data_IF_348980334306
#
_entry.id   IF_348980334306
#
_cell.length_a   1.000
_cell.length_b   1.000
_cell.length_c   1.000
_cell.angle_alpha   90.00
_cell.angle_beta   90.00
_cell.angle_gamma   90.00
#
_symmetry.space_group_name_H-M   'P 1'
#
loop_
_entity.id
_entity.type
_entity.pdbx_description
1 polymer ?
#
# COMPACT_ATOMS: atom_id res chain seq x y z
N UNK A 1 -3.64 -6.89 22.35
CA UNK A 1 -5.14 -7.76 22.42
C UNK A 1 -5.10 -8.23 21.16
N UNK A 2 -4.68 -7.59 20.12
CA UNK A 2 -4.84 -8.43 18.72
C UNK A 2 -4.14 -9.53 18.18
N UNK A 3 -3.05 -9.98 18.71
CA UNK A 3 -2.37 -11.43 19.07
C UNK A 3 -3.17 -11.81 19.29
N UNK A 4 -3.85 -11.74 20.94
CA UNK A 4 -5.28 -12.74 21.12
C UNK A 4 -6.51 -12.89 20.10
N UNK A 5 -6.69 -11.92 19.92
CA UNK A 5 -7.40 -12.43 18.66
C UNK A 5 -7.21 -13.19 17.54
N UNK A 6 -5.98 -12.98 16.77
CA UNK A 6 -5.86 -14.05 15.77
C UNK A 6 -5.15 -15.17 16.11
N UNK A 7 -4.89 -15.05 17.65
CA UNK A 7 -4.91 -16.83 17.85
C UNK A 7 -6.07 -17.93 17.82
N UNK A 8 -7.26 -17.12 17.96
CA UNK A 8 -8.84 -17.17 17.92
C UNK A 8 -9.20 -17.46 16.70
N UNK A 9 -8.46 -16.57 16.00
CA UNK A 9 -9.63 -16.71 14.38
C UNK A 9 -9.71 -17.73 13.36
N UNK A 10 -10.51 -17.72 12.75
CA UNK A 10 -10.30 -19.31 12.04
C UNK A 10 -8.95 -19.04 11.22
N UNK A 11 -8.39 -20.41 10.73
CA UNK A 11 -7.42 -20.01 10.14
C UNK A 11 -7.91 -20.34 8.75
N UNK A 12 -8.39 -19.58 8.10
CA UNK A 12 -8.82 -19.22 6.97
C UNK A 12 -7.16 -19.10 6.00
N UNK A 13 -6.98 -19.70 4.22
CA UNK A 13 -5.90 -18.92 4.31
C UNK A 13 -6.03 -17.07 3.75
N UNK A 14 -4.82 -16.64 4.01
CA UNK A 14 -4.63 -15.24 4.15
C UNK A 14 -4.17 -14.40 2.83
N UNK A 15 -4.07 -13.48 1.96
CA UNK A 15 -3.69 -13.24 1.50
C UNK A 15 -3.54 -11.27 1.95
N UNK A 16 -2.25 -10.83 1.20
CA UNK A 16 -1.90 -9.50 2.11
C UNK A 16 -1.23 -9.22 0.65
N UNK A 17 -1.91 -7.88 0.47
CA UNK A 17 -0.90 -7.58 -0.64
C UNK A 17 -0.45 -5.95 0.32
N UNK A 18 0.91 -5.98 -0.11
CA UNK A 18 1.82 -4.83 1.05
C UNK A 18 2.14 -4.08 -0.41
N UNK A 19 1.87 -2.96 -0.40
CA UNK A 19 2.51 -1.24 -1.07
C UNK A 19 4.06 -1.18 0.10
N UNK A 20 4.92 -0.86 -1.40
CA UNK A 20 6.42 -0.89 -0.57
C UNK A 20 6.54 0.61 -0.17
N UNK A 21 6.15 1.40 -1.06
CA UNK A 21 6.81 3.51 -0.83
C UNK A 21 5.68 3.91 0.15
N UNK A 22 6.08 4.22 1.75
CA UNK A 22 5.62 5.00 2.55
C UNK A 22 5.21 3.99 2.94
N UNK A 23 4.74 2.60 2.79
CA UNK A 23 4.64 1.70 3.14
C UNK A 23 4.87 0.94 4.30
N UNK A 24 6.02 0.14 3.52
CA UNK A 24 7.05 -0.89 4.23
C UNK A 24 8.47 -0.10 4.57
N UNK A 25 8.75 0.79 3.04
CA UNK A 25 10.00 1.52 2.76
C UNK A 25 10.18 3.05 2.98
N UNK A 26 11.22 3.90 3.47
CA UNK A 26 10.95 5.42 3.64
C UNK A 26 11.17 6.14 2.50
N UNK A 27 12.17 5.31 1.55
CA UNK A 27 13.03 5.89 0.65
C UNK A 27 11.94 5.70 -0.73
N UNK A 28 11.89 7.25 -1.60
CA UNK A 28 10.86 7.26 -2.92
C UNK A 28 12.67 7.56 -3.94
N UNK A 29 12.71 6.92 -4.49
CA UNK A 29 13.92 6.67 -6.01
C UNK A 29 13.49 7.48 -6.71
N UNK A 30 12.05 7.42 -7.33
CA UNK A 30 11.60 8.03 -8.39
C UNK A 30 11.38 9.47 -7.98
N UNK A 31 11.03 9.93 -6.70
CA UNK A 31 10.32 11.40 -6.50
C UNK A 31 11.56 12.22 -5.93
N UNK A 32 13.15 11.88 -5.95
CA UNK A 32 13.79 12.65 -5.52
C UNK A 32 13.88 13.36 -4.23
N UNK A 33 13.17 12.76 -3.31
CA UNK A 33 13.02 13.40 -1.79
C UNK A 33 14.08 12.66 -0.55
N UNK A 34 14.89 13.20 0.10
CA UNK A 34 15.70 13.19 0.97
C UNK A 34 14.72 12.21 1.88
N UNK A 35 15.65 11.04 3.01
CA UNK A 35 15.00 10.30 3.70
C UNK A 35 14.87 11.95 5.17
N UNK A 36 15.07 12.63 4.87
CA UNK A 36 14.63 13.92 5.88
C UNK A 36 12.80 14.55 5.58
N UNK A 37 13.32 14.69 4.06
CA UNK A 37 11.70 14.96 3.40
C UNK A 37 10.22 14.04 4.30
N UNK A 38 10.93 12.63 4.01
CA UNK A 38 10.04 11.56 4.12
C UNK A 38 9.75 11.84 6.04
N UNK A 39 10.64 11.56 6.42
CA UNK A 39 10.06 11.77 7.85
C UNK A 39 9.47 12.89 8.52
N UNK A 40 9.87 14.01 8.04
CA UNK A 40 8.76 15.25 8.20
C UNK A 40 7.36 15.37 7.73
N UNK A 41 7.50 14.80 6.32
CA UNK A 41 6.17 14.23 5.53
C UNK A 41 5.13 13.31 6.65
N UNK A 42 5.87 12.66 7.44
CA UNK A 42 4.92 11.74 8.05
C UNK A 42 4.44 11.87 9.30
N UNK A 43 5.34 12.85 9.92
CA UNK A 43 4.94 13.88 11.01
C UNK A 43 4.00 14.71 10.96
N UNK A 44 3.87 15.79 9.41
CA UNK A 44 3.08 16.69 8.75
C UNK A 44 1.92 15.31 8.76
N UNK A 45 1.20 14.91 8.01
CA UNK A 45 0.75 13.60 7.99
C UNK A 45 -0.21 12.98 8.96
N UNK A 46 0.60 13.23 10.75
CA UNK A 46 0.01 12.61 11.59
C UNK A 46 -0.22 13.54 12.83
N UNK A 47 0.16 14.73 12.38
CA UNK A 47 -0.09 16.10 13.35
C UNK A 47 -1.42 16.56 12.78
N UNK A 48 -2.50 16.96 14.28
CA UNK A 48 -3.68 17.53 13.56
C UNK A 48 -3.53 19.03 14.41
N UNK A 49 -4.56 19.81 13.84
CA UNK A 49 -4.56 20.95 13.75
C UNK A 49 -5.75 22.04 13.35
N UNK A 50 -5.72 22.98 13.57
CA UNK A 50 -7.11 23.72 12.91
C UNK A 50 -6.37 25.21 12.73
N UNK A 51 -7.28 25.65 11.24
CA UNK A 51 -7.33 27.01 10.57
C UNK A 51 -7.79 28.26 11.43
N UNK A 52 -6.23 28.80 11.82
CA UNK A 52 -6.83 30.25 12.50
C UNK A 52 -6.62 31.41 11.27
N UNK A 53 -7.48 32.15 10.78
CA UNK A 53 -7.43 32.87 9.38
C UNK A 53 -6.57 31.96 8.33
N UNK A 54 -6.31 32.52 7.98
CA UNK A 54 -5.09 32.03 6.86
C UNK A 54 -3.87 30.78 7.34
N UNK A 55 -3.87 30.92 8.59
CA UNK A 55 -2.48 30.09 8.82
C UNK A 55 -3.71 28.58 9.78
N UNK A 56 -2.49 27.95 9.11
CA UNK A 56 -2.35 26.22 10.14
C UNK A 56 -1.82 26.44 11.61
N UNK A 57 -2.45 25.89 12.74
CA UNK A 57 -1.78 25.91 14.04
C UNK A 57 -1.97 24.25 14.63
N UNK A 58 -0.96 23.54 15.13
CA UNK A 58 -0.74 22.49 15.42
C UNK A 58 -1.34 22.62 16.82
N UNK A 59 -2.58 21.45 16.82
CA UNK A 59 -3.26 20.89 18.46
C UNK A 59 -2.66 19.96 18.99
N UNK A 60 -2.74 18.92 18.38
CA UNK A 60 -2.23 17.24 18.99
C UNK A 60 -1.44 17.01 17.67
N UNK A 61 -0.40 16.12 18.66
CA UNK A 61 0.75 15.25 17.90
C UNK A 61 0.33 13.98 17.41
N UNK A 62 0.89 12.96 16.65
CA UNK A 62 0.90 12.08 16.19
C UNK A 62 0.11 10.91 17.41
N UNK A 63 0.27 11.11 18.21
CA UNK A 63 0.25 9.73 19.42
C UNK A 63 -0.23 10.17 20.97
N UNK A 64 -0.36 12.01 20.72
CA UNK A 64 -1.05 12.37 21.49
C UNK A 64 -2.77 12.06 21.80
N UNK A 65 -3.47 12.08 22.91
CA UNK A 65 -4.53 11.72 23.35
C UNK A 65 -5.21 12.88 23.26
N UNK A 66 -6.46 13.23 22.74
CA UNK A 66 -7.13 13.98 23.25
C UNK A 66 -8.41 14.71 21.83
N UNK A 67 -10.05 15.34 22.32
CA UNK A 67 -10.39 15.40 20.66
C UNK A 67 -10.16 15.85 19.33
N UNK A 68 -10.30 14.76 18.87
CA UNK A 68 -9.72 15.07 17.45
C UNK A 68 -10.83 16.08 16.48
N UNK A 69 -11.83 16.23 16.94
CA UNK A 69 -13.14 16.51 16.32
C UNK A 69 -12.99 17.97 15.73
N UNK A 70 -13.05 18.14 14.27
CA UNK A 70 -13.35 19.20 13.44
C UNK A 70 -11.42 19.79 13.43
N UNK A 71 -10.74 18.74 13.99
CA UNK A 71 -8.90 19.18 13.36
C UNK A 71 -8.61 18.60 12.16
N UNK A 72 -7.35 18.85 11.42
CA UNK A 72 -7.05 18.63 10.38
C UNK A 72 -5.64 18.58 10.05
N UNK A 73 -5.00 17.17 9.63
CA UNK A 73 -3.47 17.42 9.67
C UNK A 73 -3.20 18.43 8.54
N UNK A 74 -1.45 18.43 8.79
CA UNK A 74 -0.92 19.78 8.09
C UNK A 74 -1.05 19.11 6.87
N UNK A 75 -0.62 18.17 6.43
CA UNK A 75 -0.98 17.59 5.17
C UNK A 75 -2.42 17.78 4.70
N UNK A 76 -3.07 17.89 5.17
CA UNK A 76 -4.88 18.11 4.41
C UNK A 76 -4.64 19.71 4.43
N UNK A 77 -4.20 20.29 4.79
CA UNK A 77 -4.29 21.96 4.94
C UNK A 77 -3.31 22.23 3.84
N UNK A 78 -2.38 21.61 3.88
CA UNK A 78 -1.22 21.90 2.56
C UNK A 78 -1.69 21.57 1.19
N UNK A 79 -2.54 20.27 0.92
CA UNK A 79 -3.30 19.90 -0.11
C UNK A 79 -4.49 20.54 -0.40
N UNK A 80 -5.33 21.34 0.40
CA UNK A 80 -6.66 22.51 0.07
C UNK A 80 -5.39 23.92 -0.15
N UNK A 81 -4.66 23.81 0.61
CA UNK A 81 -4.08 25.63 0.37
C UNK A 81 -3.87 25.31 -1.92
N UNK A 82 -2.94 24.17 -1.78
CA UNK A 82 -2.18 23.84 -2.98
C UNK A 82 -3.31 23.41 -4.14
N UNK A 83 -4.69 23.13 -3.98
CA UNK A 83 -6.09 22.42 -4.46
C UNK A 83 -5.66 22.59 -5.76
N UNK A 84 -6.25 22.00 -6.74
CA UNK A 84 -6.59 21.39 -8.29
C UNK A 84 -7.22 23.00 -8.69
N UNK A 85 -6.56 23.67 -9.43
CA UNK A 85 -7.49 24.83 -10.38
C UNK A 85 -8.80 24.28 -10.55
N UNK A 86 -9.91 24.82 -10.90
CA UNK A 86 -11.16 24.55 -11.01
C UNK A 86 -10.88 24.28 -12.44
N UNK A 87 -10.33 25.03 -13.61
CA UNK A 87 -10.50 24.82 -14.82
C UNK A 87 -8.66 24.16 -15.17
N UNK A 88 -8.17 23.53 -14.24
CA UNK A 88 -7.16 22.94 -14.60
C UNK A 88 -7.43 21.82 -15.78
N UNK A 89 -8.58 20.79 -15.95
CA UNK A 89 -9.26 20.06 -17.40
C UNK A 89 -8.95 20.72 -18.71
N UNK A 90 -9.52 21.68 -18.38
CA UNK A 90 -9.76 22.44 -19.59
C UNK A 90 -8.22 23.50 -20.52
N UNK A 91 -7.48 23.10 -19.82
CA UNK A 91 -6.09 23.33 -20.37
C UNK A 91 -5.20 22.63 -21.05
N UNK A 92 -4.16 22.98 -22.09
CA UNK A 92 -3.30 22.27 -23.03
C UNK A 92 -2.39 21.46 -21.61
N UNK A 93 -2.51 19.99 -22.40
CA UNK A 93 -1.74 19.33 -21.39
C UNK A 93 -0.64 19.52 -21.41
N UNK A 94 0.61 20.41 -21.46
CA UNK A 94 1.95 20.78 -21.58
C UNK A 94 1.68 21.68 -20.19
N UNK A 95 0.69 22.92 -20.52
CA UNK A 95 0.31 23.64 -19.17
C UNK A 95 0.00 22.85 -18.40
N UNK A 96 -1.37 21.52 -18.10
CA UNK A 96 -1.70 21.16 -16.87
C UNK A 96 -0.20 20.43 -15.88
N UNK A 97 0.56 19.46 -17.07
CA UNK A 97 1.54 18.82 -16.65
C UNK A 97 3.08 20.29 -15.86
N UNK A 98 2.99 21.58 -16.26
CA UNK A 98 3.91 22.51 -15.42
C UNK A 98 3.00 23.20 -14.00
N UNK A 99 1.90 22.79 -14.18
CA UNK A 99 0.92 23.86 -13.20
C UNK A 99 0.74 22.82 -12.17
N UNK A 100 1.09 21.25 -12.22
CA UNK A 100 1.14 20.27 -11.57
C UNK A 100 2.09 20.05 -10.89
N UNK A 101 3.22 19.79 -11.37
CA UNK A 101 4.85 19.97 -11.17
C UNK A 101 4.85 21.39 -10.04
N UNK A 102 4.29 22.47 -10.09
CA UNK A 102 4.76 23.51 -9.43
C UNK A 102 3.81 23.44 -7.69
N UNK A 103 2.39 23.04 -8.13
CA UNK A 103 1.74 22.23 -7.23
C UNK A 103 2.01 21.04 -6.01
N UNK A 104 2.45 20.49 -6.61
CA UNK A 104 3.28 19.08 -6.15
C UNK A 104 4.42 19.16 -5.76
N UNK A 105 5.65 20.75 -6.23
CA UNK A 105 6.66 21.12 -5.70
C UNK A 105 6.56 22.17 -4.27
N UNK A 106 5.30 22.86 -4.65
CA UNK A 106 5.34 23.47 -3.40
C UNK A 106 4.67 22.32 -2.28
N UNK A 107 3.99 21.27 -2.07
CA UNK A 107 3.13 20.74 -1.38
C UNK A 107 4.51 20.12 -0.80
N UNK A 108 5.53 19.42 -1.53
CA UNK A 108 6.47 18.88 -1.03
C UNK A 108 7.54 19.32 -0.29
N UNK A 109 7.83 20.98 -0.63
CA UNK A 109 8.17 21.70 0.23
C UNK A 109 7.64 22.18 1.75
N UNK A 110 6.69 22.76 2.14
CA UNK A 110 5.91 22.31 2.73
C UNK A 110 5.98 21.69 3.83
N UNK A 111 5.40 20.02 2.94
CA UNK A 111 5.29 18.91 3.87
C UNK A 111 6.65 18.83 4.47
N UNK A 112 7.54 18.55 3.73
CA UNK A 112 8.98 17.91 3.52
C UNK A 112 9.83 19.17 5.33
N UNK A 113 9.72 19.99 5.08
CA UNK A 113 10.00 21.09 6.15
C UNK A 113 9.58 21.56 7.24
N UNK A 114 8.00 20.98 7.61
CA UNK A 114 6.73 20.42 8.35
C UNK A 114 7.32 21.22 9.64
N UNK A 115 8.53 21.04 10.34
CA UNK A 115 9.19 20.81 11.89
C UNK A 115 10.28 21.51 11.86
N UNK A 116 11.34 22.32 10.41
CA UNK A 116 12.14 22.54 10.44
C UNK A 116 11.96 24.43 11.67
N UNK A 117 12.73 24.91 12.04
CA UNK A 117 12.85 25.67 13.03
C UNK A 117 11.72 27.19 12.35
N UNK A 118 10.61 27.45 13.14
CA UNK A 118 9.87 28.95 12.37
C UNK A 118 8.40 28.12 12.03
N UNK A 119 8.55 27.03 11.58
CA UNK A 119 7.51 26.26 10.84
C UNK A 119 6.51 25.62 11.72
N UNK A 120 5.19 25.21 11.86
CA UNK A 120 3.68 25.40 12.49
C UNK A 120 4.46 24.40 12.93
N UNK A 121 5.19 23.21 13.03
CA UNK A 121 5.25 21.76 13.46
C UNK A 121 6.84 21.68 14.25
N UNK A 122 7.30 22.85 14.16
CA UNK A 122 8.77 22.31 15.03
C UNK A 122 9.01 22.42 16.71
N UNK A 123 7.86 22.22 17.44
CA UNK A 123 7.60 21.43 18.93
C UNK A 123 7.76 19.69 18.16
N UNK A 124 7.76 19.30 17.16
CA UNK A 124 6.95 17.90 16.70
C UNK A 124 8.03 17.30 16.18
N UNK A 125 9.61 18.24 15.95
CA UNK A 125 10.78 17.72 15.73
C UNK A 125 11.52 16.23 16.20
N UNK A 126 11.13 16.24 17.58
CA UNK A 126 11.23 14.98 18.25
C UNK A 126 10.77 13.85 17.66
N UNK A 127 9.57 13.79 17.14
CA UNK A 127 9.00 12.39 16.29
C UNK A 127 9.47 12.03 14.65
N UNK A 128 10.40 12.96 14.33
CA UNK A 128 11.15 12.83 13.40
C UNK A 128 12.53 12.48 14.02
N UNK A 129 13.40 12.71 15.04
CA UNK A 129 14.08 11.97 15.65
C UNK A 129 14.07 10.16 15.55
N UNK A 130 12.47 10.67 16.36
CA UNK A 130 11.87 9.28 16.99
C UNK A 130 12.09 8.08 15.84
N UNK A 131 11.35 8.06 14.80
CA UNK A 131 11.62 7.72 13.54
C UNK A 131 12.82 7.05 12.89
N UNK A 132 13.72 8.32 12.93
CA UNK A 132 14.96 8.42 12.33
C UNK A 132 15.67 7.08 13.54
N UNK A 133 15.68 7.35 14.72
CA UNK A 133 16.43 5.85 15.76
C UNK A 133 16.14 5.06 15.11
N UNK A 134 14.59 4.67 14.85
CA UNK A 134 14.58 3.27 14.20
C UNK A 134 14.74 2.60 13.37
N UNK A 135 15.02 3.66 12.18
CA UNK A 135 15.26 3.23 10.99
C UNK A 135 16.93 3.47 11.27
N UNK A 136 17.62 3.88 11.38
CA UNK A 136 19.04 3.42 11.96
C UNK A 136 19.39 2.27 12.55
N UNK A 137 18.62 1.83 13.30
CA UNK A 137 18.44 0.60 13.76
C UNK A 137 19.03 -0.60 12.85
N UNK A 138 18.59 -0.33 11.47
CA UNK A 138 18.83 -1.29 10.34
C UNK A 138 19.35 -0.54 9.18
N UNK A 139 20.83 -0.08 8.99
CA UNK A 139 21.27 0.69 8.44
C UNK A 139 21.71 0.26 6.81
N UNK A 140 21.90 -0.79 6.91
CA UNK A 140 21.74 -1.63 5.26
C UNK A 140 20.42 -1.68 4.87
N UNK A 141 19.58 -1.99 5.61
CA UNK A 141 17.74 -1.79 5.05
C UNK A 141 17.37 -1.32 5.37
N UNK A 142 16.09 -1.40 4.53
CA UNK A 142 14.78 -0.54 4.14
C UNK A 142 13.54 -0.31 4.57
N UNK A 143 13.41 -1.82 5.13
CA UNK A 143 12.04 -2.43 5.25
C UNK A 143 11.64 -2.21 6.67
N UNK A 144 10.92 -1.62 7.54
CA UNK A 144 10.41 -1.06 8.30
C UNK A 144 10.29 -2.48 9.64
N UNK A 145 10.19 -1.95 11.00
CA UNK A 145 10.37 -3.22 11.93
C UNK A 145 9.04 -3.92 11.82
N UNK A 146 8.01 -3.23 11.73
CA UNK A 146 6.33 -3.55 11.88
C UNK A 146 6.27 -4.72 11.19
N UNK A 147 6.96 -4.56 9.62
CA UNK A 147 6.60 -5.57 8.50
C UNK A 147 7.15 -6.93 9.12
N UNK A 148 8.01 -6.78 9.52
CA UNK A 148 8.90 -8.23 10.27
C UNK A 148 8.10 -8.33 11.73
N UNK A 149 7.29 -7.83 12.30
CA UNK A 149 6.63 -8.42 13.58
C UNK A 149 5.17 -9.27 12.62
N UNK A 150 5.03 -8.76 12.16
CA UNK A 150 3.64 -8.95 11.00
C UNK A 150 4.21 -10.30 10.66
N UNK A 151 4.97 -10.46 9.91
CA UNK A 151 5.13 -11.89 9.47
C UNK A 151 5.55 -12.84 10.52
N UNK A 152 6.49 -12.67 11.20
CA UNK A 152 7.04 -13.42 12.49
C UNK A 152 5.61 -13.94 13.38
N UNK A 153 4.78 -12.95 13.87
CA UNK A 153 3.42 -13.16 14.69
C UNK A 153 2.66 -14.45 13.86
N UNK A 154 2.14 -14.21 12.51
CA UNK A 154 1.86 -14.73 11.93
C UNK A 154 2.12 -16.44 11.65
N UNK A 155 3.48 -16.50 11.31
CA UNK A 155 4.50 -17.53 11.14
C UNK A 155 4.24 -18.58 12.74
N UNK A 156 4.74 -17.29 13.79
CA UNK A 156 4.31 -18.28 14.95
C UNK A 156 3.00 -19.13 15.41
N UNK A 157 2.00 -18.05 15.06
CA UNK A 157 0.51 -18.91 15.16
C UNK A 157 -0.04 -19.86 14.38
N UNK A 158 1.30 -20.11 13.46
CA UNK A 158 1.04 -21.48 11.93
C UNK A 158 0.29 -21.13 11.16
N UNK A 159 0.04 -19.66 10.90
CA UNK A 159 -0.96 -19.30 9.79
C UNK A 159 -0.25 -19.23 8.70
N UNK A 160 -0.26 -19.79 7.64
CA UNK A 160 -0.09 -19.82 6.17
C UNK A 160 -0.61 -18.53 5.81
N UNK A 161 0.50 -17.91 4.97
CA UNK A 161 -0.42 -16.61 3.92
C UNK A 161 0.57 -16.53 2.94
N UNK A 162 -0.22 -15.77 2.04
CA UNK A 162 0.12 -15.72 1.10
C UNK A 162 0.43 -13.90 0.82
N UNK A 163 1.97 -13.12 0.35
CA UNK A 163 2.63 -12.16 0.85
C UNK A 163 2.56 -11.69 -0.46
N UNK A 164 2.08 -10.35 -1.37
CA UNK A 164 2.31 -9.66 -2.59
C UNK A 164 2.36 -8.73 -2.54
N UNK A 165 3.96 -8.53 -2.64
CA UNK A 165 4.92 -6.94 -2.96
C UNK A 165 3.99 -6.46 -4.20
N UNK A 166 4.02 -5.07 -4.09
CA UNK A 166 3.15 -4.13 -4.79
C UNK A 166 3.83 -2.60 -4.55
N UNK A 167 4.18 -2.79 -6.03
CA UNK A 167 4.74 -1.13 -6.55
C UNK A 167 4.75 -0.85 -7.71
N UNK A 168 4.45 0.91 -7.63
CA UNK A 168 4.89 0.90 -9.06
C UNK A 168 5.95 1.56 -9.46
N UNK A 169 6.96 1.53 -8.35
CA UNK A 169 8.47 2.04 -9.10
C UNK A 169 9.47 0.97 -9.09
N UNK A 170 10.26 0.82 -8.52
CA UNK A 170 11.34 -0.18 -9.47
C UNK A 170 11.79 -0.94 -8.08
N UNK A 171 11.78 -0.42 -6.51
CA UNK A 171 12.37 -0.60 -5.62
C UNK A 171 12.24 -2.35 -5.58
N UNK A 172 11.22 -3.36 -6.17
CA UNK A 172 10.87 -4.65 -5.83
C UNK A 172 12.28 -5.60 -5.76
N UNK A 173 13.09 -5.44 -6.06
CA UNK A 173 14.17 -6.21 -6.20
C UNK A 173 14.79 -6.15 -5.06
N UNK A 174 15.46 -5.06 -4.33
CA UNK A 174 15.57 -4.36 -3.42
C UNK A 174 14.87 -4.98 -1.98
N UNK A 175 13.82 -4.69 -2.06
CA UNK A 175 12.90 -5.92 -1.31
C UNK A 175 13.29 -7.26 -1.10
N UNK A 176 12.91 -7.85 -2.01
CA UNK A 176 13.29 -9.15 -2.35
C UNK A 176 14.13 -9.46 -2.05
N UNK A 177 15.40 -8.75 -2.28
CA UNK A 177 16.31 -9.14 -1.54
C UNK A 177 16.82 -9.25 -0.34
N UNK A 178 16.01 -7.82 0.99
CA UNK A 178 16.04 -7.52 1.81
C UNK A 178 15.17 -8.87 2.62
N UNK A 179 13.71 -9.32 2.43
CA UNK A 179 13.45 -10.40 2.58
C UNK A 179 13.66 -11.86 2.66
N UNK A 180 15.09 -12.10 1.21
CA UNK A 180 15.96 -13.31 1.63
C UNK A 180 16.63 -13.21 2.42
N UNK A 181 17.51 -12.06 2.77
CA UNK A 181 18.15 -11.63 4.22
C UNK A 181 17.06 -12.05 5.49
N UNK A 182 16.38 -11.48 5.71
CA UNK A 182 15.72 -12.13 6.50
C UNK A 182 15.01 -13.25 6.67
N UNK A 183 14.80 -14.23 5.82
CA UNK A 183 14.61 -15.68 5.95
C UNK A 183 15.50 -16.75 6.37
N UNK A 184 16.95 -15.92 5.53
CA UNK A 184 18.30 -16.88 5.91
C UNK A 184 18.52 -16.58 7.46
N UNK A 185 18.23 -15.77 7.93
CA UNK A 185 18.05 -15.02 9.09
C UNK A 185 19.60 -14.20 9.32
N UNK A 186 20.36 -13.30 7.91
CA UNK A 186 21.06 -12.70 7.77
C UNK A 186 20.71 -11.35 8.20
N UNK A 187 19.37 -10.68 8.33
CA UNK A 187 18.93 -9.94 8.83
C UNK A 187 19.00 -9.28 9.99
N UNK A 188 19.22 -8.02 10.59
CA UNK A 188 18.99 -8.03 11.85
C UNK A 188 17.74 -8.24 12.88
N UNK A 189 16.61 -8.27 12.22
CA UNK A 189 15.04 -9.02 12.45
C UNK A 189 15.77 -10.46 12.52
N UNK A 190 15.00 -11.37 12.94
CA UNK A 190 14.98 -12.51 12.55
C UNK A 190 13.97 -13.11 12.45
N UNK A 191 13.64 -14.51 11.47
CA UNK A 191 13.08 -15.04 11.31
C UNK A 191 12.54 -15.70 12.33
N UNK A 192 10.91 -15.80 12.89
CA UNK A 192 10.33 -16.55 13.90
C UNK A 192 9.38 -17.70 13.49
N UNK A 193 8.86 -18.54 14.02
CA UNK A 193 7.85 -19.58 13.93
C UNK A 193 7.88 -20.55 12.94
N UNK A 194 6.56 -21.54 12.95
CA UNK A 194 6.87 -22.81 12.00
C UNK A 194 6.92 -22.30 10.25
N UNK A 195 6.01 -21.64 9.75
CA UNK A 195 6.00 -20.72 8.39
C UNK A 195 6.89 -20.36 7.80
N UNK A 196 7.61 -19.46 8.78
CA UNK A 196 9.40 -19.33 7.81
C UNK A 196 9.89 -20.33 8.17
N UNK A 197 10.12 -21.19 9.01
CA UNK A 197 11.03 -21.88 9.08
C UNK A 197 10.65 -23.07 7.81
N UNK A 198 9.74 -23.47 7.79
CA UNK A 198 9.15 -24.54 6.53
C UNK A 198 9.82 -23.87 4.98
N UNK A 199 9.33 -22.33 4.87
CA UNK A 199 9.87 -21.53 3.59
C UNK A 199 11.19 -21.74 3.71
N UNK A 200 12.07 -21.21 4.80
CA UNK A 200 13.56 -21.76 4.79
C UNK A 200 14.10 -22.64 4.04
N UNK A 201 13.96 -24.17 4.63
CA UNK A 201 13.89 -25.30 4.17
C UNK A 201 13.63 -25.92 3.20
N UNK A 202 12.47 -25.33 2.81
CA UNK A 202 12.04 -25.43 1.05
C UNK A 202 12.10 -23.99 0.31
N UNK A 203 13.11 -23.26 0.17
CA UNK A 203 13.29 -21.73 -0.13
C UNK A 203 12.68 -22.26 -1.26
N UNK A 204 11.89 -21.05 -2.25
CA UNK A 204 11.88 -20.92 -3.74
C UNK A 204 11.98 -19.87 -3.82
N UNK A 205 12.62 -18.96 -5.17
CA UNK A 205 12.76 -17.73 -5.07
C UNK A 205 11.65 -16.95 -5.88
N UNK A 206 10.91 -16.00 -5.23
CA UNK A 206 9.75 -15.26 -5.36
C UNK A 206 9.34 -15.18 -6.41
N UNK A 207 8.11 -14.88 -6.90
CA UNK A 207 7.70 -14.98 -7.88
C UNK A 207 7.36 -13.50 -8.19
N UNK A 208 7.65 -12.88 -9.16
CA UNK A 208 7.92 -11.25 -9.82
C UNK A 208 6.91 -11.63 -11.13
N UNK A 209 6.17 -9.86 -11.33
CA UNK A 209 5.68 -9.52 -12.27
C UNK A 209 5.39 -8.36 -12.47
N UNK A 210 4.64 -8.09 -13.59
CA UNK A 210 4.14 -6.56 -13.75
C UNK A 210 2.33 -7.00 -14.39
N UNK A 211 1.80 -6.32 -14.10
CA UNK A 211 0.87 -5.04 -14.74
C UNK A 211 0.64 -4.20 -15.63
N UNK A 212 0.09 -4.57 -16.99
CA UNK A 212 -0.39 -3.39 -18.31
C UNK A 212 -1.99 -3.61 -18.08
N UNK A 213 -1.89 -1.74 -17.79
CA UNK A 213 -3.83 -1.85 -18.17
C UNK A 213 -3.34 -0.62 -19.91
N UNK A 214 -4.49 -0.73 -20.60
CA UNK A 214 -4.83 -0.18 -21.84
C UNK A 214 -6.04 0.19 -21.38
N UNK A 215 -7.03 1.03 -21.47
CA UNK A 215 -8.12 1.14 -21.61
C UNK A 215 -8.97 0.37 -20.71
N UNK A 216 -9.65 -0.29 -21.65
CA UNK A 216 -10.62 -1.67 -20.78
C UNK A 216 -9.64 -2.87 -20.74
N UNK A 217 -8.74 -2.97 -21.35
CA UNK A 217 -7.84 -3.87 -21.06
C UNK A 217 -6.73 -4.19 -20.07
N UNK A 218 -6.57 -5.68 -19.59
CA UNK A 218 -5.62 -6.07 -18.06
C UNK A 218 -4.98 -7.03 -18.85
N UNK A 219 -3.46 -7.07 -18.47
CA UNK A 219 -2.49 -7.67 -18.26
C UNK A 219 -2.14 -8.45 -17.65
N UNK A 220 -1.46 -8.86 -17.47
CA UNK A 220 -0.70 -10.18 -16.01
C UNK A 220 0.72 -10.31 -17.07
N UNK A 221 1.64 -10.05 -16.79
CA UNK A 221 2.95 -10.78 -16.98
C UNK A 221 3.66 -11.21 -16.39
N UNK A 222 3.88 -12.46 -16.08
CA UNK A 222 4.85 -13.14 -15.00
C UNK A 222 6.35 -13.35 -15.43
N UNK A 223 7.35 -13.05 -14.42
CA UNK A 223 8.50 -13.29 -14.82
C UNK A 223 9.30 -11.74 -14.21
N UNK A 224 8.66 -10.49 -14.87
CA UNK A 224 9.53 -8.78 -15.05
C UNK A 224 9.69 -9.11 -13.35
N UNK A 225 10.76 -7.88 -13.04
CA UNK A 225 10.37 -7.27 -11.75
C UNK A 225 10.70 -5.86 -12.03
N UNK A 226 9.95 -5.13 -13.39
CA UNK A 226 10.14 -4.07 -13.08
C UNK A 226 8.96 -3.39 -14.03
N UNK A 227 8.79 -1.55 -14.19
CA UNK A 227 7.43 -1.33 -15.08
C UNK A 227 7.73 -2.37 -16.30
N UNK A 228 6.38 -2.33 -16.91
CA UNK A 228 5.98 -2.64 -17.92
C UNK A 228 5.99 -1.53 -19.48
N UNK A 229 6.95 -2.18 -20.22
CA UNK A 229 7.45 -1.17 -20.85
C UNK A 229 6.49 -1.57 -22.31
N UNK A 230 5.25 -0.55 -22.62
CA UNK A 230 4.80 -0.81 -23.89
C UNK A 230 4.72 1.06 -24.60
N UNK A 231 5.25 0.84 -26.11
CA UNK A 231 5.26 1.79 -26.84
C UNK A 231 4.10 2.34 -27.83
N UNK A 232 3.80 2.81 -28.15
CA UNK A 232 2.74 3.37 -28.79
C UNK A 232 3.48 3.94 -30.26
N UNK A 233 2.91 3.41 -30.87
CA UNK A 233 3.35 4.40 -32.57
C UNK A 233 3.07 5.72 -32.47
N UNK A 234 3.82 6.53 -33.33
CA UNK A 234 4.09 8.07 -33.45
C UNK A 234 2.38 9.05 -33.66
N UNK A 235 1.41 9.63 -33.33
CA UNK A 235 0.34 9.75 -33.77
C UNK A 235 -0.28 8.85 -33.03
N UNK A 236 -0.57 8.02 -32.27
CA UNK A 236 -1.29 6.97 -32.02
C UNK A 236 -1.55 7.13 -30.08
N UNK A 237 -2.36 7.13 -29.33
CA UNK A 237 -2.67 7.03 -27.85
C UNK A 237 -2.89 5.23 -27.95
N UNK A 238 -3.19 4.41 -28.81
CA UNK A 238 -3.78 3.15 -28.41
C UNK A 238 -3.30 2.61 -29.29
N UNK A 239 -2.56 1.10 -28.59
CA UNK A 239 -2.06 0.09 -29.34
C UNK A 239 -3.10 -1.32 -29.04
N UNK A 240 -3.09 -1.74 -30.52
CA UNK A 240 -4.25 -2.94 -30.22
C UNK A 240 -3.92 -4.30 -29.34
N UNK A 241 -4.39 -5.08 -29.00
CA UNK A 241 -4.35 -6.28 -27.69
C UNK A 241 -3.09 -6.95 -28.18
N UNK A 242 -3.32 -7.55 -30.02
CA UNK A 242 -2.45 -8.38 -29.86
C UNK A 242 -0.53 -7.23 -29.83
N UNK A 243 -0.38 -6.52 -30.58
CA UNK A 243 0.85 -5.68 -30.41
C UNK A 243 0.78 -5.39 -28.76
N UNK A 244 0.25 -4.79 -27.93
CA UNK A 244 0.21 -5.03 -26.38
C UNK A 244 1.03 -6.21 -26.04
N UNK A 245 0.84 -7.28 -26.16
CA UNK A 245 0.76 -9.04 -25.98
C UNK A 245 1.88 -9.04 -26.63
N UNK A 246 2.44 -8.82 -27.85
CA UNK A 246 3.50 -8.82 -28.33
C UNK A 246 4.52 -8.47 -27.58
N UNK A 247 4.87 -7.03 -27.39
CA UNK A 247 5.95 -6.52 -26.75
C UNK A 247 5.90 -6.52 -25.38
N UNK A 248 5.15 -7.12 -24.40
CA UNK A 248 4.93 -7.62 -22.89
C UNK A 248 5.40 -8.86 -23.11
N UNK A 249 5.41 -9.64 -23.86
CA UNK A 249 6.42 -10.90 -24.26
C UNK A 249 7.37 -10.90 -24.57
N UNK A 250 7.91 -9.94 -25.22
CA UNK A 250 9.50 -9.66 -25.39
C UNK A 250 9.77 -8.68 -24.08
N UNK A 251 9.70 -8.33 -23.23
CA UNK A 251 10.09 -7.51 -22.12
C UNK A 251 11.13 -8.94 -21.25
N UNK A 252 12.27 -8.10 -21.05
CA UNK A 252 13.65 -9.00 -20.30
C UNK A 252 12.82 -9.75 -18.86
N UNK A 253 13.36 -11.32 -19.20
CA UNK A 253 12.55 -12.15 -18.12
C UNK A 253 11.53 -12.46 -18.19
N UNK A 254 10.48 -12.01 -18.86
CA UNK A 254 9.21 -12.64 -19.36
C UNK A 254 8.76 -13.39 -19.69
N UNK A 255 8.16 -14.51 -18.80
CA UNK A 255 8.00 -15.87 -18.98
C UNK A 255 6.52 -16.30 -20.29
N UNK A 256 5.36 -15.63 -19.10
CA UNK A 256 4.44 -15.23 -20.17
C UNK A 256 3.56 -14.74 -19.55
N UNK A 257 2.82 -14.03 -20.81
CA UNK A 257 1.29 -13.01 -21.14
C UNK A 257 -0.01 -13.26 -20.62
N UNK A 258 -0.68 -12.57 -19.63
CA UNK A 258 -2.31 -13.42 -19.69
C UNK A 258 -2.96 -12.63 -19.62
N UNK A 259 -3.79 -11.91 -21.29
CA UNK A 259 -4.89 -10.62 -21.22
C UNK A 259 -5.62 -11.28 -20.40
N UNK A 260 -5.95 -10.60 -19.10
CA UNK A 260 -7.03 -11.38 -17.82
C UNK A 260 -8.02 -10.38 -17.47
N UNK A 261 -9.20 -10.97 -17.05
CA UNK A 261 -10.42 -10.10 -16.32
C UNK A 261 -9.59 -10.39 -15.44
N UNK A 262 -11.03 -9.95 -13.98
CA UNK A 262 -10.79 -9.71 -13.01
C UNK A 262 -10.95 -10.98 -12.20
N UNK A 263 -11.38 -11.97 -12.29
CA UNK A 263 -11.11 -13.75 -12.15
C UNK A 263 -9.78 -13.99 -12.71
N UNK A 264 -9.05 -14.06 -13.67
CA UNK A 264 -8.56 -14.67 -14.18
C UNK A 264 -7.13 -13.97 -13.48
N UNK A 265 -7.19 -12.87 -13.14
CA UNK A 265 -6.11 -12.09 -12.90
C UNK A 265 -5.87 -12.43 -10.90
N UNK A 266 -6.71 -12.44 -10.09
CA UNK A 266 -7.08 -12.77 -9.06
C UNK A 266 -6.35 -14.65 -9.13
N UNK A 267 -6.86 -15.49 -9.89
CA UNK A 267 -6.74 -16.62 -9.93
C UNK A 267 -5.16 -16.83 -10.09
N UNK A 268 -4.65 -16.23 -11.28
CA UNK A 268 -3.25 -16.25 -11.72
C UNK A 268 -2.15 -15.83 -10.80
N UNK A 269 -2.61 -14.83 -9.69
CA UNK A 269 -1.76 -14.33 -8.71
C UNK A 269 -1.57 -14.65 -7.72
N UNK A 270 -2.67 -15.56 -7.20
CA UNK A 270 -2.35 -16.86 -6.08
C UNK A 270 -2.18 -17.98 -6.61
N UNK A 271 -2.24 -18.36 -8.21
CA UNK A 271 -1.44 -19.71 -8.55
C UNK A 271 0.24 -19.75 -8.75
N UNK A 272 0.43 -18.44 -8.78
CA UNK A 272 2.01 -18.19 -9.24
C UNK A 272 2.73 -17.81 -8.34
N UNK A 273 2.37 -16.94 -7.27
CA UNK A 273 2.80 -16.69 -5.92
C UNK A 273 3.10 -17.84 -4.92
N UNK A 274 1.84 -19.05 -5.41
CA UNK A 274 1.33 -20.11 -3.85
C UNK A 274 2.97 -21.18 -4.96
N UNK A 275 3.60 -20.81 -6.00
CA UNK A 275 4.95 -21.69 -6.75
C UNK A 275 5.79 -21.42 -6.41
N UNK A 276 5.99 -20.01 -5.36
CA UNK A 276 7.25 -19.42 -4.62
C UNK A 276 6.83 -19.50 -3.31
N UNK A 277 6.34 -20.78 -2.30
CA UNK A 277 6.36 -20.47 -1.36
C UNK A 277 4.99 -19.55 -0.50
N UNK A 278 4.48 -18.84 -1.55
CA UNK A 278 3.32 -17.58 -1.06
C UNK A 278 3.80 -16.99 -0.97
N UNK A 279 5.62 -16.32 -1.64
CA UNK A 279 5.76 -14.59 -1.67
C UNK A 279 6.12 -14.48 -2.89
N UNK A 280 5.46 -13.18 -3.29
CA UNK A 280 6.04 -12.35 -4.64
C UNK A 280 6.29 -11.02 -4.82
N UNK A 281 6.23 -10.60 -5.83
CA UNK A 281 6.03 -9.18 -6.25
C UNK A 281 5.47 -8.77 -7.57
N UNK A 282 4.83 -7.92 -7.65
CA UNK A 282 3.84 -7.45 -8.89
C UNK A 282 4.44 -5.69 -9.32
N UNK A 283 4.82 -5.35 -9.87
CA UNK A 283 4.49 -3.87 -10.38
C UNK A 283 3.57 -3.69 -11.35
N UNK A 284 3.29 -2.56 -10.44
CA UNK A 284 1.78 -2.10 -11.33
C UNK A 284 2.20 -0.76 -12.37
N UNK A 285 1.26 -0.73 -12.85
CA UNK A 285 1.59 0.11 -14.81
C UNK A 285 1.51 1.76 -13.77
N UNK A 286 2.08 2.85 -13.72
CA UNK A 286 1.59 3.57 -13.08
C UNK A 286 1.50 5.03 -14.42
N UNK A 287 1.68 4.67 -15.64
CA UNK A 287 1.41 5.81 -16.38
C UNK A 287 -0.32 5.71 -16.99
N UNK A 288 -0.89 4.32 -16.33
CA UNK A 288 -2.22 4.07 -16.84
C UNK A 288 -3.25 4.99 -15.53
N UNK A 289 -2.35 4.77 -14.28
CA UNK A 289 -2.79 5.39 -13.17
C UNK A 289 -2.85 7.27 -13.09
N UNK A 290 -1.31 7.34 -13.48
CA UNK A 290 -0.89 8.98 -14.07
C UNK A 290 -2.11 9.81 -14.37
N UNK A 291 -2.34 8.78 -16.01
CA UNK A 291 -3.17 9.27 -16.92
C UNK A 291 -4.90 9.41 -16.71
N UNK A 292 -5.02 8.14 -15.65
CA UNK A 292 -6.64 8.53 -15.31
C UNK A 292 -6.87 9.92 -14.05
N UNK A 293 -5.39 10.56 -13.67
CA UNK A 293 -5.57 11.63 -12.72
C UNK A 293 -5.63 11.26 -11.34
N UNK A 294 -4.51 9.74 -11.24
CA UNK A 294 -4.81 9.10 -9.86
C UNK A 294 -5.63 8.89 -9.42
N UNK A 295 -6.97 8.61 -10.18
CA UNK A 295 -8.41 8.36 -9.82
C UNK A 295 -8.37 6.69 -9.39
N UNK A 296 -9.10 6.12 -8.51
CA UNK A 296 -8.64 4.58 -8.42
C UNK A 296 -9.19 3.70 -9.29
N UNK A 297 -9.98 4.05 -10.45
CA UNK A 297 -10.23 3.15 -11.16
C UNK A 297 -9.09 3.04 -12.20
N UNK A 298 -7.89 3.87 -12.40
CA UNK A 298 -6.80 3.85 -12.82
C UNK A 298 -5.85 3.01 -11.87
N UNK A 299 -5.94 2.94 -10.30
CA UNK A 299 -5.35 2.38 -9.64
C UNK A 299 -4.73 0.85 -9.51
N UNK A 300 -4.11 0.62 -8.50
CA UNK A 300 -3.87 -0.86 -8.43
C UNK A 300 -5.09 -1.81 -8.07
N UNK A 301 -4.82 -2.67 -9.29
CA UNK A 301 -6.23 -3.42 -9.22
C UNK A 301 -6.13 -4.81 -8.36
N UNK A 302 -6.82 -4.56 -7.25
CA UNK A 302 -7.20 -5.51 -6.21
C UNK A 302 -8.94 -6.09 -6.33
N UNK A 303 -9.10 -7.58 -6.92
CA UNK A 303 -10.12 -8.26 -7.29
C UNK A 303 -10.16 -9.38 -6.04
N UNK A 304 -11.17 -9.14 -5.54
CA UNK A 304 -11.74 -9.94 -4.33
C UNK A 304 -12.55 -10.62 -4.07
N UNK A 305 -12.73 -11.67 -3.91
CA UNK A 305 -14.16 -12.54 -3.67
C UNK A 305 -15.02 -12.54 -2.56
N UNK A 306 -15.43 -11.06 -2.56
CA UNK A 306 -16.55 -10.96 -1.58
C UNK A 306 -18.11 -11.12 -1.86
N UNK A 307 -18.16 -11.90 -2.77
CA UNK A 307 -19.78 -12.53 -3.21
C UNK A 307 -18.95 -13.93 -2.87
N UNK A 308 -19.39 -14.92 -1.90
CA UNK A 308 -19.34 -16.14 -2.11
C UNK A 308 -20.83 -16.63 -3.13
N UNK A 309 -20.19 -16.84 -4.06
CA UNK A 309 -21.04 -17.67 -5.41
C UNK A 309 -21.63 -18.35 -4.60
N UNK A 310 -22.90 -18.46 -4.39
CA UNK A 310 -23.81 -19.23 -3.86
C UNK A 310 -24.87 -20.37 -5.30
N UNK A 311 -23.60 -20.00 -6.21
CA UNK A 311 -24.39 -20.90 -7.15
C UNK A 311 -23.29 -21.72 -8.54
N UNK A 312 -22.16 -21.62 -8.34
CA UNK A 312 -21.53 -22.75 -8.73
C UNK A 312 -20.70 -23.77 -8.27
N UNK A 313 -20.68 -25.04 -9.36
CA UNK A 313 -19.77 -26.21 -8.52
C UNK A 313 -18.39 -26.42 -7.80
N UNK A 314 -18.26 -25.28 -8.03
CA UNK A 314 -16.33 -24.61 -7.02
C UNK A 314 -16.07 -23.57 -5.97
N UNK A 315 -17.10 -24.69 -4.87
CA UNK A 315 -16.75 -23.71 -3.68
C UNK A 315 -15.47 -22.87 -3.76
N UNK A 316 -15.57 -22.09 -3.48
CA UNK A 316 -14.46 -20.79 -3.03
C UNK A 316 -14.56 -21.01 -1.52
N UNK A 317 -13.10 -21.80 -1.47
CA UNK A 317 -12.74 -21.50 0.64
C UNK A 317 -12.34 -20.07 0.42
N UNK A 318 -13.52 -19.49 1.25
CA UNK A 318 -13.41 -18.22 1.89
C UNK A 318 -12.02 -18.07 2.36
N UNK A 319 -11.77 -17.25 1.97
CA UNK A 319 -10.27 -16.28 2.42
C UNK A 319 -10.45 -14.86 3.43
N UNK A 320 -9.01 -14.43 3.82
CA UNK A 320 -9.07 -13.06 4.42
C UNK A 320 -8.26 -12.55 3.36
N UNK A 321 -8.35 -11.31 3.44
CA UNK A 321 -7.64 -10.44 2.33
C UNK A 321 -7.57 -9.14 3.14
N UNK A 322 -6.02 -8.52 3.05
CA UNK A 322 -5.82 -7.26 3.51
C UNK A 322 -5.12 -6.56 2.12
N UNK A 323 -5.40 -5.28 1.83
CA UNK A 323 -4.20 -4.27 1.24
C UNK A 323 -4.06 -3.20 1.86
N UNK A 324 -1.78 -3.15 2.04
CA UNK A 324 -1.62 -2.12 2.73
C UNK A 324 -1.25 -1.23 2.37
N UNK A 325 -1.63 0.07 2.01
CA UNK A 325 -1.61 1.11 1.36
C UNK A 325 -1.19 2.48 1.85
N UNK A 326 -0.05 3.21 1.83
CA UNK A 326 0.00 4.93 2.33
C UNK A 326 -1.24 5.95 2.05
N UNK A 327 -1.60 5.56 0.35
CA UNK A 327 -1.92 6.67 -0.12
C UNK A 327 -3.48 5.91 -0.86
N UNK A 328 -4.04 5.25 0.73
CA UNK A 328 -5.81 4.45 0.95
C UNK A 328 -6.43 6.01 1.23
N UNK A 329 -7.34 6.13 0.45
CA UNK A 329 -8.30 7.35 1.11
C UNK A 329 -9.85 6.46 1.10
N UNK A 330 -10.31 6.11 1.55
CA UNK A 330 -11.87 4.92 1.95
C UNK A 330 -12.81 5.69 1.55
N UNK A 331 -13.56 5.56 0.50
CA UNK A 331 -14.30 5.98 0.01
C UNK A 331 -14.09 6.92 -0.90
N UNK A 332 -12.92 7.56 -1.27
CA UNK A 332 -12.39 8.72 -2.26
C UNK A 332 -12.37 8.41 -3.31
N UNK A 333 -12.52 8.90 -4.73
CA UNK A 333 -12.07 8.45 -5.90
C UNK A 333 -10.90 8.70 -5.89
N UNK A 334 -10.26 10.19 -5.39
CA UNK A 334 -7.98 9.96 -5.58
C UNK A 334 -8.16 9.11 -4.32
N UNK A 335 -7.83 7.15 -4.69
CA UNK A 335 -7.50 6.26 -3.60
C UNK A 335 -7.13 5.56 -4.97
N UNK A 336 -5.45 4.83 -4.50
CA UNK A 336 -4.38 4.29 -5.21
C UNK A 336 -4.96 2.82 -5.72
N UNK A 337 -6.45 2.09 -4.96
CA UNK A 337 -6.44 0.78 -4.70
C UNK A 337 -8.16 0.57 -5.48
N UNK A 338 -8.03 -0.17 -6.96
CA UNK A 338 -9.12 -0.32 -7.31
C UNK A 338 -9.69 -1.70 -6.75
N UNK A 339 -10.54 -1.78 -5.93
CA UNK A 339 -10.94 -2.60 -4.85
C UNK A 339 -11.86 -2.85 -5.76
N UNK A 340 -12.08 -4.13 -6.26
CA UNK A 340 -13.30 -5.21 -7.51
C UNK A 340 -13.73 -6.37 -7.14
N UNK A 341 -14.94 -7.04 -7.27
CA UNK A 341 -15.22 -8.21 -6.61
C UNK A 341 -14.84 -8.52 -8.32
N UNK A 342 -14.42 -10.19 -7.86
CA UNK A 342 -13.60 -10.68 -8.81
C UNK A 342 -14.24 -11.30 -10.00
N UNK A 343 -15.82 -11.97 -9.33
CA UNK A 343 -16.84 -12.43 -10.41
C UNK A 343 -17.45 -11.34 -11.05
N UNK A 344 -17.97 -10.01 -10.79
CA UNK A 344 -18.56 -9.62 -11.42
C UNK A 344 -17.86 -8.58 -11.90
N UNK A 345 -16.44 -8.38 -11.85
CA UNK A 345 -15.56 -7.04 -11.99
C UNK A 345 -15.62 -5.93 -11.68
N UNK A 346 -17.05 -5.45 -10.53
CA UNK A 346 -17.66 -3.98 -10.53
C UNK A 346 -16.13 -4.11 -9.36
N UNK A 347 -16.19 -2.22 -9.65
CA UNK A 347 -15.46 -1.89 -8.48
C UNK A 347 -16.56 -1.10 -7.24
N UNK A 348 -15.35 -1.51 -5.98
CA UNK A 348 -16.11 -1.09 -5.08
C UNK A 348 -15.43 -0.08 -4.23
N UNK A 349 -16.89 0.95 -3.95
CA UNK A 349 -16.69 2.08 -3.46
C UNK A 349 -17.06 2.45 -2.29
N UNK A 350 -17.93 1.74 -1.66
CA UNK A 350 -18.82 1.23 -0.33
C UNK A 350 -17.87 1.03 0.56
N UNK A 351 -17.88 2.46 1.37
CA UNK A 351 -17.09 2.38 2.58
C UNK A 351 -16.51 1.54 3.57
N UNK A 352 -17.77 1.07 3.70
CA UNK A 352 -17.79 -0.23 4.76
C UNK A 352 -17.52 -1.55 4.14
N UNK A 353 -17.35 -1.89 2.88
CA UNK A 353 -17.12 -2.82 2.68
C UNK A 353 -15.08 -2.55 1.89
N UNK A 354 -15.02 -1.78 1.71
CA UNK A 354 -13.52 -0.81 1.40
C UNK A 354 -12.95 -1.15 2.74
N UNK A 355 -13.16 -0.95 3.79
CA UNK A 355 -12.63 -1.03 5.33
C UNK A 355 -12.29 -2.52 5.71
N UNK A 356 -12.96 -3.48 5.05
CA UNK A 356 -12.92 -5.06 5.15
C UNK A 356 -11.62 -5.17 4.48
N UNK A 357 -10.92 -4.66 3.33
CA UNK A 357 -9.85 -5.63 2.69
C UNK A 357 -8.94 -4.12 2.19
N UNK A 358 -8.86 -2.64 2.58
CA UNK A 358 -8.31 -1.78 2.42
C UNK A 358 -7.78 -1.33 4.01
N UNK A 359 -6.58 -1.17 4.25
CA UNK A 359 -5.59 -0.59 5.11
C UNK A 359 -4.94 0.68 4.78
N UNK A 360 -5.61 2.12 4.93
CA UNK A 360 -4.52 3.01 4.78
C UNK A 360 -3.36 3.14 6.17
N UNK A 361 -2.13 2.65 5.37
CA UNK A 361 -1.44 2.70 6.45
C UNK A 361 -0.98 4.36 7.03
N UNK A 362 -0.41 4.63 8.09
CA UNK A 362 -0.19 5.47 9.00
C UNK A 362 1.47 5.32 8.65
N UNK A 363 2.12 6.31 8.12
CA UNK A 363 3.52 5.74 8.02
C UNK A 363 4.29 6.13 9.06
N UNK A 364 3.98 7.07 10.02
CA UNK A 364 4.50 7.19 11.32
C UNK A 364 4.70 6.21 11.98
N UNK A 365 3.53 5.34 12.05
CA UNK A 365 2.85 4.80 13.40
C UNK A 365 3.32 3.36 12.46
N UNK A 366 3.24 2.94 11.45
CA UNK A 366 4.38 1.93 10.94
C UNK A 366 5.98 1.43 11.42
N UNK A 367 6.53 2.76 11.42
CA UNK A 367 7.64 2.92 11.78
C UNK A 367 7.65 2.52 13.07
N UNK A 368 6.99 3.55 14.17
CA UNK A 368 7.24 3.61 15.72
C UNK A 368 6.43 2.98 16.24
N UNK A 369 5.55 1.83 15.89
CA UNK A 369 5.06 1.01 16.35
C UNK A 369 5.09 -0.57 15.78
N UNK A 370 6.12 -1.51 16.51
CA UNK A 370 6.15 -2.76 16.09
C UNK A 370 4.67 -3.50 15.89
N UNK A 371 3.79 -3.14 16.50
CA UNK A 371 2.55 -4.03 16.20
C UNK A 371 1.54 -3.09 15.56
N UNK A 372 2.32 -2.54 14.49
CA UNK A 372 1.26 -1.64 13.95
C UNK A 372 0.49 -2.74 12.85
N UNK A 373 1.25 -3.40 11.83
CA UNK A 373 0.62 -4.31 11.12
C UNK A 373 -0.19 -4.94 11.05
N UNK A 374 -0.10 -5.79 12.83
CA UNK A 374 -0.15 -7.08 13.18
C UNK A 374 -2.18 -6.61 13.65
N UNK A 375 -1.92 -5.05 14.40
CA UNK A 375 -3.29 -4.26 14.61
C UNK A 375 -4.17 -4.68 13.77
N UNK A 376 -3.18 -3.82 12.44
CA UNK A 376 -4.48 -3.39 11.60
C UNK A 376 -4.93 -4.69 10.74
N UNK A 377 -3.93 -5.79 10.79
CA UNK A 377 -4.65 -7.04 10.00
C UNK A 377 -5.73 -7.51 11.22
N UNK A 378 -5.55 -7.62 11.98
CA UNK A 378 -6.56 -7.87 12.96
C UNK A 378 -8.06 -7.31 13.28
N UNK A 379 -7.93 -5.88 13.33
CA UNK A 379 -8.76 -5.06 12.84
C UNK A 379 -9.70 -5.63 11.30
N UNK A 380 -8.89 -5.38 10.11
CA UNK A 380 -9.59 -5.68 8.70
C UNK A 380 -10.34 -7.22 8.92
N UNK A 381 -9.47 -8.21 9.96
CA UNK A 381 -10.18 -9.62 10.11
C UNK A 381 -11.54 -9.36 10.59
N UNK A 382 -11.35 -8.72 11.91
CA UNK A 382 -12.62 -8.50 12.22
C UNK A 382 -13.62 -8.01 11.60
N UNK A 383 -13.38 -6.86 10.79
CA UNK A 383 -14.81 -6.54 9.51
C UNK A 383 -14.94 -7.77 8.68
N UNK A 384 -13.89 -8.32 8.47
CA UNK A 384 -14.37 -9.13 7.43
C UNK A 384 -15.45 -10.91 8.30
N UNK A 385 -15.32 -11.09 9.84
CA UNK A 385 -15.96 -11.36 10.18
C UNK A 385 -17.11 -11.20 11.24
N UNK A 386 -17.54 -9.56 10.53
CA UNK A 386 -19.05 -8.82 11.04
C UNK A 386 -18.83 -8.53 12.11
N UNK A 387 -17.78 -8.86 12.88
CA UNK A 387 -17.74 -8.33 14.34
C UNK A 387 -17.32 -6.83 14.35
N UNK A 388 -18.73 -6.25 14.45
CA UNK A 388 -19.36 -4.72 14.37
C UNK A 388 -17.59 -3.94 15.50
N UNK A 389 -17.22 -2.66 15.29
CA UNK A 389 -16.52 -2.21 15.99
C UNK A 389 -17.32 -1.42 17.49
N UNK A 390 -18.49 -1.41 17.65
CA UNK A 390 -18.85 -1.51 18.59
C UNK A 390 -18.75 -1.77 20.33
N UNK A 391 -17.62 -3.00 20.52
CA UNK A 391 -17.39 -3.45 21.21
C UNK A 391 -15.71 -2.79 21.76
N UNK A 392 -15.29 -2.18 21.20
CA UNK A 392 -13.67 -1.54 21.40
C UNK A 392 -13.86 -0.05 22.10
N UNK A 393 -14.82 0.91 22.00
CA UNK A 393 -14.92 1.37 22.23
C UNK A 393 -15.30 2.00 24.21
N UNK A 394 -15.71 0.66 24.52
CA UNK A 394 -15.90 0.56 25.86
C UNK A 394 -14.74 -0.33 26.87
N UNK A 395 -13.61 -0.21 25.70
CA UNK A 395 -12.26 -0.57 26.74
C UNK A 395 -11.93 0.47 26.98
N UNK A 396 -11.62 1.84 25.93
CA UNK A 396 -11.10 3.21 26.61
C UNK A 396 -11.48 3.93 27.62
N UNK A 397 -12.99 4.03 28.23
CA UNK A 397 -13.71 4.37 28.99
C UNK A 397 -13.86 3.50 29.84
N UNK A 398 -13.54 2.56 30.53
CA UNK A 398 -13.53 1.66 31.73
C UNK A 398 -12.37 1.35 32.28
N UNK A 399 -11.88 2.40 32.95
CA UNK A 399 -10.63 2.45 34.33
C UNK A 399 -11.07 3.43 35.29
N UNK A 400 -11.84 3.14 36.08
CA UNK A 400 -11.77 3.91 37.40
C UNK A 400 -10.93 4.60 37.83
#
# INVERSE_FOLDING_TARGET
MSRTFLERCPRRPLVIHMDLNRTIIQFDSAGGRTMEDALNSNVAASVVGRCDGDKWVAVLGPQEEGDRSGLMTYGGYVDNLHAEPPDMHTRPQAERDRMWRDIAANRRLMVGSFTHTGQPGEKYMHHVEEQRRVLDAAPNYSMIPAFFQLVNTLSELDWSFTLIFRTFGNDLANVLQEWRHFIFGEHVYKPRGAVLKRMREKYVPEATGCIFRAEDQLFLCLGPDRPSVVVCPEGTETLPPSEALAQLLAMPFCKEVYQADFMQLHDKLLEYTSASNNVGGIVDYYPFWASGAERRSGGKVFPVAITASSSGPTSVTPRFYAFFDDNIFIGEEKSIVDLRDMATGKSITDVAIERKYCVAVNPYMAIVNNDYFVDSLAQSIRLQLGEDNASIDQSISGGS
#
